data_IF_090284545566
#
_entry.id   IF_090284545566
#
_cell.length_a   1.000
_cell.length_b   1.000
_cell.length_c   1.000
_cell.angle_alpha   90.00
_cell.angle_beta   90.00
_cell.angle_gamma   90.00
#
_symmetry.space_group_name_H-M   'P 1'
#
loop_
_entity.id
_entity.type
_entity.pdbx_description
1 polymer ?
#
# COMPACT_ATOMS: atom_id res chain seq x y z
N UNK A 1 -30.83 -49.94 -73.17
CA UNK A 1 -30.79 -50.58 -71.80
C UNK A 1 -30.48 -49.25 -70.73
N UNK A 2 -31.54 -49.26 -70.11
CA UNK A 2 -31.04 -47.48 -69.36
C UNK A 2 -30.50 -48.53 -67.80
N UNK A 3 -29.26 -47.54 -67.72
CA UNK A 3 -28.81 -47.49 -66.55
C UNK A 3 -29.15 -46.31 -65.53
N UNK A 4 -29.18 -46.46 -64.34
CA UNK A 4 -30.22 -45.59 -63.16
C UNK A 4 -29.11 -44.60 -62.69
N UNK A 5 -30.27 -43.78 -62.09
CA UNK A 5 -30.17 -41.92 -62.14
C UNK A 5 -29.20 -42.31 -61.05
N UNK A 6 -28.28 -40.64 -61.14
CA UNK A 6 -27.41 -40.31 -59.74
C UNK A 6 -28.35 -39.48 -58.97
N UNK A 7 -28.74 -39.88 -57.61
CA UNK A 7 -29.28 -39.00 -56.81
C UNK A 7 -28.21 -37.60 -56.40
N UNK A 8 -28.48 -36.15 -56.50
CA UNK A 8 -27.16 -35.44 -55.74
C UNK A 8 -27.63 -35.36 -54.70
N UNK A 9 -27.19 -35.60 -53.96
CA UNK A 9 -27.50 -34.88 -52.48
C UNK A 9 -26.97 -33.11 -52.24
N UNK A 10 -27.89 -32.23 -52.41
CA UNK A 10 -27.57 -30.91 -51.90
C UNK A 10 -27.62 -31.20 -50.50
N UNK A 11 -26.15 -30.96 -49.66
CA UNK A 11 -26.00 -30.49 -48.86
C UNK A 11 -26.72 -29.34 -47.94
N UNK A 12 -27.51 -29.39 -47.02
CA UNK A 12 -28.08 -28.62 -46.16
C UNK A 12 -27.08 -28.16 -45.16
N UNK A 13 -26.64 -26.93 -46.00
CA UNK A 13 -25.84 -26.11 -44.88
C UNK A 13 -26.37 -25.59 -43.25
N UNK A 14 -25.90 -25.74 -42.26
CA UNK A 14 -26.23 -25.35 -40.92
C UNK A 14 -26.03 -24.26 -40.89
N UNK A 15 -27.26 -23.00 -40.42
CA UNK A 15 -27.00 -21.56 -40.10
C UNK A 15 -26.21 -21.73 -39.08
N UNK A 16 -25.83 -20.43 -39.21
CA UNK A 16 -25.19 -20.42 -37.84
C UNK A 16 -26.10 -19.60 -36.37
N UNK A 17 -26.29 -20.28 -35.48
CA UNK A 17 -26.76 -19.38 -34.46
C UNK A 17 -25.99 -18.68 -33.85
N UNK A 18 -26.60 -17.12 -34.60
CA UNK A 18 -26.02 -16.29 -33.20
C UNK A 18 -26.41 -16.28 -32.13
N UNK A 19 -25.34 -16.75 -31.04
CA UNK A 19 -25.90 -16.46 -29.88
C UNK A 19 -24.59 -15.19 -30.04
N UNK A 20 -24.94 -13.86 -29.79
CA UNK A 20 -24.35 -12.96 -28.94
C UNK A 20 -24.09 -13.13 -27.76
N UNK A 21 -23.11 -14.05 -27.48
CA UNK A 21 -22.32 -14.18 -26.14
C UNK A 21 -21.95 -12.71 -25.74
N UNK A 22 -23.07 -12.00 -24.99
CA UNK A 22 -22.79 -10.69 -24.45
C UNK A 22 -21.08 -10.80 -23.36
N UNK A 23 -20.42 -10.31 -23.85
CA UNK A 23 -19.23 -10.47 -23.36
C UNK A 23 -19.20 -9.43 -22.48
N UNK A 24 -20.11 -10.08 -20.93
CA UNK A 24 -19.85 -9.19 -19.44
C UNK A 24 -18.32 -8.22 -19.60
N UNK A 25 -18.37 -7.19 -19.77
CA UNK A 25 -17.45 -6.14 -19.93
C UNK A 25 -16.48 -6.42 -18.21
N UNK A 26 -15.93 -7.08 -18.22
CA UNK A 26 -14.51 -7.56 -17.01
C UNK A 26 -14.38 -5.96 -16.49
N UNK A 27 -15.48 -5.66 -15.40
CA UNK A 27 -15.36 -4.53 -14.77
C UNK A 27 -13.82 -4.01 -14.13
N UNK A 28 -13.21 -3.39 -14.35
CA UNK A 28 -11.88 -3.00 -14.00
C UNK A 28 -11.41 -3.98 -12.78
N UNK A 29 -9.90 -4.56 -13.55
CA UNK A 29 -9.78 -5.77 -12.52
C UNK A 29 -9.24 -5.21 -11.08
N UNK A 30 -9.67 -5.43 -9.88
CA UNK A 30 -9.29 -5.05 -9.06
C UNK A 30 -7.86 -5.55 -8.49
N UNK A 31 -6.64 -5.74 -9.61
CA UNK A 31 -5.56 -6.02 -9.31
C UNK A 31 -4.92 -4.66 -9.79
N UNK A 32 -5.89 -3.37 -10.53
CA UNK A 32 -5.26 -2.64 -10.69
C UNK A 32 -5.15 -1.43 -9.78
N UNK A 33 -5.72 -2.16 -8.55
CA UNK A 33 -5.69 -1.22 -7.07
C UNK A 33 -4.75 -0.97 -6.15
N UNK A 34 -3.73 -2.28 -6.45
CA UNK A 34 -2.62 -2.49 -5.63
C UNK A 34 -1.69 -2.10 -5.77
N UNK A 35 -1.40 -1.20 -5.10
CA UNK A 35 0.39 0.01 -5.11
C UNK A 35 1.38 -1.07 -5.40
N UNK A 36 2.25 -0.98 -6.50
CA UNK A 36 3.21 -1.60 -6.82
C UNK A 36 4.14 -1.49 -5.80
N UNK A 37 5.06 -2.69 -5.38
CA UNK A 37 5.97 -2.81 -4.59
C UNK A 37 6.68 -2.21 -5.04
N UNK A 38 7.40 -1.09 -4.38
CA UNK A 38 8.31 -0.07 -4.93
C UNK A 38 9.78 -0.17 -4.09
N UNK A 39 10.95 -0.23 -4.57
CA UNK A 39 12.47 0.12 -3.55
C UNK A 39 12.39 1.41 -3.02
N UNK A 40 12.00 2.51 -3.95
CA UNK A 40 12.07 3.94 -3.89
C UNK A 40 11.02 3.97 -2.87
N UNK A 41 11.48 5.20 -1.64
CA UNK A 41 10.48 5.30 -0.67
C UNK A 41 9.26 6.42 -1.38
N UNK A 42 7.91 6.13 -1.28
CA UNK A 42 6.32 6.70 -1.73
C UNK A 42 7.33 8.18 -1.32
N UNK A 43 6.42 9.13 -1.81
CA UNK A 43 6.25 10.61 -1.49
C UNK A 43 5.46 10.72 -0.38
N UNK A 44 6.11 11.51 0.95
CA UNK A 44 5.47 11.12 2.40
C UNK A 44 3.82 12.01 2.01
N UNK A 45 3.44 11.22 2.66
CA UNK A 45 1.60 11.59 2.79
C UNK A 45 1.29 12.22 4.07
N UNK A 46 0.85 13.63 4.30
CA UNK A 46 -0.07 13.36 5.80
C UNK A 46 -0.43 12.66 6.17
N UNK A 47 -0.06 12.54 7.68
CA UNK A 47 -1.24 11.61 8.46
C UNK A 47 -1.45 12.42 10.60
N UNK A 48 -2.55 11.76 10.48
CA UNK A 48 -3.17 12.27 12.13
C UNK A 48 -1.89 12.40 12.99
N UNK A 49 -1.46 13.61 13.59
CA UNK A 49 -0.59 13.84 14.47
C UNK A 49 0.72 14.75 13.91
N UNK A 50 0.83 14.70 12.47
CA UNK A 50 1.59 15.77 11.89
C UNK A 50 1.72 16.87 12.14
N UNK A 51 2.66 17.76 12.13
CA UNK A 51 2.90 18.74 11.97
C UNK A 51 3.23 19.36 10.94
N UNK A 52 2.52 20.43 10.49
CA UNK A 52 2.87 21.42 9.42
C UNK A 52 3.10 22.47 9.25
N UNK A 53 4.20 23.74 9.24
CA UNK A 53 4.10 24.58 9.42
C UNK A 53 3.72 25.44 7.65
N UNK A 54 2.54 26.22 8.05
CA UNK A 54 1.81 26.85 6.51
C UNK A 54 2.17 27.85 6.92
N UNK A 55 3.17 28.53 5.76
CA UNK A 55 3.00 29.77 5.26
C UNK A 55 2.53 30.47 3.96
N UNK A 56 1.48 32.06 4.42
CA UNK A 56 1.37 32.30 3.44
C UNK A 56 1.73 33.69 2.92
N UNK A 57 2.63 33.71 2.26
CA UNK A 57 3.17 34.98 1.89
C UNK A 57 2.26 36.46 1.39
N UNK A 58 1.49 35.95 0.91
CA UNK A 58 0.31 37.10 0.48
C UNK A 58 -0.53 37.33 1.84
N UNK A 59 -0.37 36.74 3.11
CA UNK A 59 -0.80 37.02 4.59
C UNK A 59 -0.22 36.58 5.04
N UNK A 60 1.22 37.18 5.64
CA UNK A 60 1.82 36.55 6.92
C UNK A 60 1.42 36.28 8.17
N UNK A 61 0.05 37.08 8.47
CA UNK A 61 -0.39 36.91 9.70
C UNK A 61 -1.02 35.75 9.71
N UNK A 62 -1.53 34.73 8.89
CA UNK A 62 -2.39 33.34 8.63
C UNK A 62 -0.70 32.48 8.91
N UNK A 63 0.37 32.85 9.02
CA UNK A 63 1.28 31.97 8.90
C UNK A 63 1.19 31.18 10.23
N UNK A 64 1.18 29.89 10.39
CA UNK A 64 1.33 29.49 11.51
C UNK A 64 2.23 27.86 11.41
N UNK A 65 1.46 27.43 12.71
CA UNK A 65 1.64 25.14 12.49
C UNK A 65 0.83 24.78 12.88
N UNK A 66 0.25 24.40 11.82
CA UNK A 66 -0.88 23.45 12.58
C UNK A 66 -0.90 22.09 12.69
N UNK A 67 -1.49 21.06 13.47
CA UNK A 67 -1.74 19.69 13.34
C UNK A 67 -2.34 18.89 12.67
N UNK A 68 -2.05 17.90 12.31
CA UNK A 68 -3.35 16.98 11.64
C UNK A 68 -4.07 16.18 12.47
N UNK A 69 -5.44 16.74 12.54
CA UNK A 69 -5.85 15.82 13.78
C UNK A 69 -6.36 14.48 13.86
N UNK A 70 -7.07 13.97 14.65
CA UNK A 70 -7.47 12.38 14.65
C UNK A 70 -8.41 11.72 13.14
N UNK A 71 -9.10 13.47 12.85
CA UNK A 71 -10.04 13.07 11.70
C UNK A 71 -9.43 12.75 10.91
N UNK A 72 -7.87 13.24 10.67
CA UNK A 72 -7.50 13.45 9.24
C UNK A 72 -7.29 14.63 8.58
N UNK A 73 -7.99 15.43 9.18
CA UNK A 73 -8.45 16.84 8.85
C UNK A 73 -7.32 18.06 9.48
N UNK A 74 -7.12 19.53 8.96
CA UNK A 74 -6.45 20.40 9.26
C UNK A 74 -7.44 21.17 9.63
N UNK A 75 -7.46 22.34 10.35
CA UNK A 75 -8.58 23.53 10.95
C UNK A 75 -7.45 24.85 10.50
N UNK A 76 -7.85 25.77 9.44
CA UNK A 76 -7.17 26.41 9.75
C UNK A 76 -8.26 27.98 9.22
N UNK A 77 -7.65 29.08 9.92
CA UNK A 77 -8.24 30.90 9.57
C UNK A 77 -8.69 30.69 7.88
N UNK A 78 -9.88 30.93 8.18
CA UNK A 78 -10.70 31.41 6.66
C UNK A 78 -10.81 30.74 5.74
N UNK A 79 -9.84 29.26 6.24
CA UNK A 79 -10.10 28.10 4.98
C UNK A 79 -11.07 27.39 5.50
N UNK A 80 -11.26 27.23 7.10
CA UNK A 80 -11.81 26.12 7.31
C UNK A 80 -11.14 25.06 7.80
N UNK A 81 -12.13 23.91 6.91
CA UNK A 81 -11.40 22.28 7.72
C UNK A 81 -11.19 21.89 6.30
N UNK A 82 -10.21 21.59 6.14
CA UNK A 82 -9.25 21.06 5.15
C UNK A 82 -8.48 19.68 5.25
N UNK A 83 -9.05 18.56 4.39
CA UNK A 83 -8.66 17.49 4.29
C UNK A 83 -6.99 16.77 3.95
N UNK A 84 -6.12 16.63 5.36
CA UNK A 84 -4.76 16.45 4.91
C UNK A 84 -3.98 15.14 4.89
N UNK A 85 -5.31 14.09 5.36
CA UNK A 85 -4.78 12.62 5.56
C UNK A 85 -4.50 12.36 4.08
N UNK A 86 -3.64 11.71 3.80
CA UNK A 86 -3.26 10.64 2.54
C UNK A 86 -3.01 12.13 1.79
N UNK A 87 -2.56 13.36 1.86
CA UNK A 87 -2.09 14.15 0.94
C UNK A 87 -0.59 14.39 1.02
N UNK A 88 0.08 14.40 -0.04
CA UNK A 88 1.01 15.59 -0.38
C UNK A 88 1.05 16.24 0.06
N UNK A 89 2.20 16.99 0.48
CA UNK A 89 2.53 18.38 0.80
C UNK A 89 2.01 19.56 -0.13
N UNK A 90 2.29 18.92 -1.32
CA UNK A 90 2.03 19.76 -2.67
C UNK A 90 0.31 19.84 -3.00
N UNK A 91 -0.07 18.44 -2.77
CA UNK A 91 -1.72 18.37 -2.57
C UNK A 91 -2.57 19.03 -1.47
N UNK A 92 -1.73 19.59 -0.32
CA UNK A 92 -2.71 20.07 0.43
C UNK A 92 -2.11 21.81 0.73
N UNK A 93 -1.14 22.03 0.09
CA UNK A 93 -0.97 23.42 0.11
C UNK A 93 -2.15 23.72 -1.54
N UNK A 94 -2.00 22.95 -2.43
CA UNK A 94 -3.22 23.46 -3.29
C UNK A 94 -4.55 23.10 -2.54
N UNK A 95 -5.14 22.48 -1.99
CA UNK A 95 -5.87 22.28 -1.33
C UNK A 95 -6.15 23.52 -0.58
N UNK A 96 -5.17 23.98 0.27
CA UNK A 96 -4.91 25.29 1.08
C UNK A 96 -5.48 26.76 0.09
N UNK A 97 -4.97 26.90 -0.47
CA UNK A 97 -4.48 27.91 -1.54
C UNK A 97 -6.26 27.83 -2.19
N UNK A 98 -7.37 26.47 -2.70
CA UNK A 98 -8.26 26.88 -3.41
C UNK A 98 -9.16 27.25 -2.30
N UNK A 99 -8.73 26.59 -1.04
CA UNK A 99 -10.04 27.27 0.06
C UNK A 99 -10.30 28.68 0.53
N UNK A 100 -8.81 29.21 0.29
CA UNK A 100 -8.18 30.42 0.77
C UNK A 100 -8.60 31.68 -0.56
N UNK A 101 -8.93 30.80 -1.29
CA UNK A 101 -9.42 31.75 -2.56
C UNK A 101 -10.64 32.46 -2.54
N UNK A 102 -11.27 32.18 -1.61
CA UNK A 102 -12.42 33.16 -1.57
C UNK A 102 -12.54 34.13 -0.87
N UNK A 103 -11.10 34.22 -0.12
CA UNK A 103 -11.63 35.59 0.78
C UNK A 103 -10.29 36.45 0.49
N UNK A 104 -8.96 35.58 -0.08
CA UNK A 104 -7.90 36.45 -0.44
C UNK A 104 -7.74 36.09 -1.82
N UNK A 105 -6.78 37.19 -2.96
CA UNK A 105 -6.47 37.45 -4.11
C UNK A 105 -5.48 36.40 -4.24
N UNK A 106 -5.21 35.42 -5.01
CA UNK A 106 -4.20 34.82 -5.47
C UNK A 106 -3.43 34.28 -4.49
N UNK A 107 -4.08 33.38 -3.41
CA UNK A 107 -2.84 33.21 -2.29
C UNK A 107 -2.29 32.54 -2.93
N UNK A 108 -1.14 32.16 -2.45
CA UNK A 108 0.17 31.26 -2.22
C UNK A 108 0.44 30.80 -0.95
N UNK A 109 0.56 29.12 -1.32
CA UNK A 109 0.27 28.49 0.52
C UNK A 109 1.66 27.81 0.11
N UNK A 110 2.31 27.36 1.07
CA UNK A 110 3.90 26.72 1.59
C UNK A 110 3.34 26.02 2.70
N UNK A 111 3.86 24.37 2.72
CA UNK A 111 3.45 23.46 3.37
C UNK A 111 4.93 23.28 3.95
N UNK A 112 5.63 23.31 4.63
CA UNK A 112 7.00 22.80 5.79
C UNK A 112 6.16 21.56 6.68
N UNK A 113 7.14 20.91 6.27
CA UNK A 113 6.37 19.79 7.63
C UNK A 113 7.56 20.29 9.07
N UNK A 114 6.67 20.21 10.39
CA UNK A 114 7.41 20.98 11.30
C UNK A 114 7.98 19.95 12.30
N UNK A 115 6.90 18.59 12.28
CA UNK A 115 7.40 17.76 12.85
C UNK A 115 6.54 16.31 12.27
N UNK A 116 7.31 15.11 12.44
CA UNK A 116 6.43 13.69 12.00
C UNK A 116 5.79 13.12 13.25
N UNK A 117 4.84 12.77 13.02
CA UNK A 117 3.73 12.08 13.84
C UNK A 117 4.46 10.69 14.46
N UNK A 118 4.24 10.32 15.26
CA UNK A 118 4.66 8.31 15.63
C UNK A 118 5.01 7.49 14.27
N UNK A 119 5.83 7.89 13.74
CA UNK A 119 5.88 6.26 12.40
C UNK A 119 6.21 5.01 13.00
N UNK A 120 5.39 4.06 13.20
CA UNK A 120 5.40 2.81 13.86
C UNK A 120 5.76 2.01 13.19
N UNK A 121 6.73 0.48 13.23
CA UNK A 121 6.32 -0.49 12.83
C UNK A 121 5.51 -1.85 13.57
N UNK A 122 5.19 -2.75 13.72
CA UNK A 122 5.21 -3.98 14.16
C UNK A 122 5.72 -4.83 14.08
N UNK A 123 7.03 -5.17 14.77
CA UNK A 123 7.65 -6.89 14.76
C UNK A 123 6.87 -7.95 15.07
N UNK A 124 6.81 -9.00 14.50
CA UNK A 124 6.52 -10.29 15.53
C UNK A 124 7.01 -11.34 14.62
N UNK A 125 6.60 -12.14 15.60
CA UNK A 125 7.68 -13.81 15.86
C UNK A 125 8.41 -14.30 16.03
N UNK A 126 9.75 -14.49 15.01
CA UNK A 126 10.87 -15.09 15.65
C UNK A 126 11.71 -14.05 15.42
N UNK A 127 11.93 -13.33 16.68
CA UNK A 127 12.49 -12.49 17.35
C UNK A 127 12.79 -11.94 18.37
N UNK A 128 13.93 -11.77 18.55
CA UNK A 128 14.21 -10.80 20.05
C UNK A 128 13.27 -10.46 20.73
N UNK A 129 12.66 -9.63 20.63
CA UNK A 129 11.51 -8.72 21.62
C UNK A 129 10.51 -8.61 20.50
N UNK A 130 9.57 -9.12 20.24
CA UNK A 130 8.18 -8.96 19.72
C UNK A 130 7.56 -7.62 20.07
N UNK A 131 7.39 -6.59 19.01
CA UNK A 131 6.79 -5.41 19.69
C UNK A 131 6.30 -4.16 18.61
N UNK A 132 6.21 -3.06 19.09
CA UNK A 132 6.20 -1.64 18.24
C UNK A 132 7.15 -1.08 18.39
N UNK A 133 7.70 -0.25 17.13
CA UNK A 133 9.03 0.10 17.27
C UNK A 133 8.75 1.52 16.55
N UNK A 134 9.55 2.56 16.78
CA UNK A 134 9.15 4.02 16.38
C UNK A 134 10.17 3.73 14.84
N UNK A 135 9.90 4.16 13.91
CA UNK A 135 10.77 4.29 12.23
C UNK A 135 11.57 5.13 12.74
N UNK A 136 13.12 5.41 12.79
CA UNK A 136 13.92 6.73 12.70
C UNK A 136 13.84 7.39 11.87
N UNK A 137 13.89 6.41 10.70
CA UNK A 137 13.77 7.05 8.57
C UNK A 137 13.17 6.19 7.99
N UNK A 138 13.36 6.16 7.00
CA UNK A 138 13.13 5.04 5.31
C UNK A 138 13.96 3.90 6.32
N UNK A 139 13.88 2.86 6.59
CA UNK A 139 14.49 1.70 6.83
C UNK A 139 13.92 0.37 6.60
N UNK A 140 14.63 -0.27 6.02
CA UNK A 140 13.98 -1.59 5.33
C UNK A 140 13.84 -2.71 6.63
N UNK A 141 13.00 -4.27 6.27
CA UNK A 141 12.64 -5.06 7.27
C UNK A 141 13.61 -5.43 8.04
N UNK A 142 14.91 -5.90 7.26
CA UNK A 142 16.32 -5.99 8.35
C UNK A 142 16.56 -5.35 9.82
N UNK A 143 16.68 -3.91 8.99
CA UNK A 143 16.80 -3.07 9.92
C UNK A 143 15.95 -3.14 11.26
N UNK A 144 14.23 -3.27 10.62
CA UNK A 144 13.25 -3.47 12.23
C UNK A 144 13.82 -4.39 12.55
N UNK A 145 14.25 -5.97 12.18
CA UNK A 145 14.48 -7.06 12.58
C UNK A 145 15.55 -6.64 13.80
N UNK A 146 16.73 -5.72 13.34
CA UNK A 146 18.05 -6.09 14.18
C UNK A 146 17.42 -4.92 15.31
N UNK A 147 16.55 -4.20 15.44
CA UNK A 147 16.16 -3.11 16.65
C UNK A 147 15.09 -3.98 17.03
N UNK A 148 14.75 -4.80 16.73
CA UNK A 148 13.97 -6.10 17.34
C UNK A 148 14.32 -6.98 18.44
N UNK A 149 16.12 -6.87 18.82
CA UNK A 149 16.69 -7.81 19.19
C UNK A 149 17.29 -8.72 17.97
N UNK A 150 17.14 -9.01 16.85
CA UNK A 150 17.68 -9.94 15.62
C UNK A 150 16.74 -10.72 15.72
N UNK A 151 16.68 -11.92 14.78
CA UNK A 151 16.43 -13.38 15.01
C UNK A 151 16.84 -14.21 15.74
N UNK A 152 15.92 -14.97 16.25
CA UNK A 152 15.78 -16.09 17.53
C UNK A 152 16.74 -17.40 16.61
N UNK A 153 16.76 -18.24 17.19
CA UNK A 153 17.55 -19.10 15.92
C UNK A 153 16.50 -20.04 15.60
N UNK A 154 15.61 -20.48 15.48
CA UNK A 154 14.37 -20.74 15.15
C UNK A 154 13.63 -20.06 14.10
N UNK A 155 14.26 -18.96 13.57
CA UNK A 155 13.48 -18.13 12.61
C UNK A 155 14.18 -18.51 11.36
N UNK A 156 12.82 -18.47 10.20
CA UNK A 156 13.21 -18.43 8.89
C UNK A 156 13.88 -17.34 8.46
N UNK A 157 14.36 -17.08 7.93
CA UNK A 157 14.68 -15.47 7.36
C UNK A 157 14.89 -15.46 5.92
N UNK A 158 14.73 -16.71 5.29
CA UNK A 158 14.69 -16.72 3.85
C UNK A 158 13.03 -16.17 3.60
N UNK A 159 12.45 -16.22 4.52
CA UNK A 159 10.78 -15.79 4.21
C UNK A 159 9.80 -14.82 5.01
N UNK A 160 10.60 -14.35 5.50
CA UNK A 160 10.50 -12.85 6.67
C UNK A 160 8.91 -12.45 5.97
N UNK A 161 7.55 -12.07 6.28
CA UNK A 161 7.07 -11.86 5.68
C UNK A 161 6.72 -9.65 5.82
N UNK A 162 6.43 -9.05 4.90
CA UNK A 162 6.02 -7.94 4.94
C UNK A 162 4.22 -7.59 5.10
N UNK A 163 3.58 -6.89 5.99
CA UNK A 163 2.14 -7.11 6.18
C UNK A 163 2.00 -5.54 6.12
N UNK A 164 1.12 -4.86 4.47
CA UNK A 164 1.23 -3.48 4.52
C UNK A 164 -0.31 -3.35 4.23
N UNK A 165 -0.93 -2.46 4.78
CA UNK A 165 -2.39 -1.89 5.03
C UNK A 165 -2.46 -1.19 3.15
N UNK A 166 -3.42 -1.97 2.30
CA UNK A 166 -3.32 -1.71 1.20
C UNK A 166 -4.95 -0.22 1.01
N UNK A 167 -4.42 0.45 -0.19
CA UNK A 167 -5.41 2.06 -0.17
C UNK A 167 -7.04 1.67 -0.20
N UNK A 168 -7.27 0.38 -0.37
CA UNK A 168 -8.44 -0.14 -0.49
C UNK A 168 -9.07 -0.81 1.06
N UNK A 169 -8.05 -0.75 2.00
CA UNK A 169 -8.24 -1.01 3.68
C UNK A 169 -7.98 -2.40 3.76
N UNK A 170 -7.95 -3.38 2.61
CA UNK A 170 -7.22 -4.62 2.48
C UNK A 170 -6.04 -4.67 2.97
N UNK A 171 -5.17 -6.03 3.32
CA UNK A 171 -3.75 -6.13 3.43
C UNK A 171 -2.60 -6.92 2.60
N UNK A 172 -1.74 -6.02 2.14
CA UNK A 172 -0.91 -6.47 1.06
C UNK A 172 -0.14 -7.59 1.92
N UNK A 173 0.60 -8.11 1.23
CA UNK A 173 1.88 -9.62 2.00
C UNK A 173 2.45 -9.50 0.89
N UNK A 174 3.89 -9.48 1.24
CA UNK A 174 5.03 -9.62 0.57
C UNK A 174 6.02 -10.26 1.56
N UNK A 175 6.76 -11.29 0.93
CA UNK A 175 8.19 -12.36 1.10
C UNK A 175 9.02 -11.70 0.79
N UNK A 176 10.15 -11.70 2.01
CA UNK A 176 11.32 -11.48 1.48
C UNK A 176 12.62 -12.09 2.17
N UNK A 177 13.49 -11.82 1.36
CA UNK A 177 14.89 -13.13 1.78
C UNK A 177 15.46 -12.25 2.31
N UNK A 178 15.77 -12.19 4.00
CA UNK A 178 16.31 -11.26 4.62
C UNK A 178 18.01 -12.40 4.78
N UNK A 179 17.81 -13.57 4.91
CA UNK A 179 18.94 -14.10 4.91
C UNK A 179 19.71 -13.34 3.33
N UNK A 180 19.46 -13.26 2.16
CA UNK A 180 20.20 -13.14 0.81
C UNK A 180 20.80 -11.49 1.22
N UNK A 181 20.40 -10.22 1.64
CA UNK A 181 20.34 -9.45 2.44
C UNK A 181 21.46 -9.19 3.12
N UNK A 182 21.50 -9.99 4.19
CA UNK A 182 22.69 -10.55 4.90
C UNK A 182 24.08 -11.24 4.31
N UNK A 183 23.92 -11.68 3.20
CA UNK A 183 24.68 -12.01 2.58
C UNK A 183 25.47 -10.77 1.77
N UNK A 184 24.82 -10.20 1.25
CA UNK A 184 25.39 -8.71 0.07
C UNK A 184 24.93 -9.04 -1.29
N UNK A 185 24.05 -10.15 -1.28
CA UNK A 185 23.52 -10.75 -2.59
C UNK A 185 22.32 -9.67 -3.21
N UNK A 186 22.53 -9.59 -4.20
CA UNK A 186 21.66 -8.73 -5.05
C UNK A 186 19.98 -9.18 -4.77
N UNK A 187 20.07 -10.46 -4.39
CA UNK A 187 17.87 -10.62 -3.68
C UNK A 187 18.07 -10.30 -2.78
N UNK A 188 18.39 -9.16 -2.12
CA UNK A 188 17.97 -8.77 -0.74
C UNK A 188 16.69 -7.51 -1.05
N UNK A 189 15.59 -7.55 -0.06
CA UNK A 189 15.08 -6.79 -0.09
C UNK A 189 14.99 -5.85 0.11
N UNK A 190 14.55 -4.15 -0.56
CA UNK A 190 15.30 -2.92 0.22
C UNK A 190 14.27 -2.01 -0.24
N UNK A 191 12.90 -2.63 0.28
CA UNK A 191 11.49 -2.27 0.55
C UNK A 191 12.02 -1.06 1.77
N UNK A 192 11.44 -0.23 1.66
CA UNK A 192 11.21 0.93 2.64
C UNK A 192 10.21 0.84 3.75
N UNK A 193 10.09 0.15 4.85
CA UNK A 193 9.18 0.23 5.71
C UNK A 193 7.95 0.87 5.87
N UNK A 194 6.71 1.42 5.67
CA UNK A 194 5.76 2.32 6.20
C UNK A 194 5.27 2.17 7.34
N UNK A 195 4.61 3.25 7.78
CA UNK A 195 3.93 3.76 9.48
C UNK A 195 3.12 2.42 9.19
N UNK A 196 2.72 1.88 10.14
CA UNK A 196 1.88 0.23 10.29
C UNK A 196 2.06 -0.72 9.05
N UNK A 197 3.42 -0.64 8.91
CA UNK A 197 4.01 -2.09 8.46
C UNK A 197 3.99 -3.13 9.40
N UNK A 198 3.93 -4.46 8.73
CA UNK A 198 3.97 -5.91 10.02
C UNK A 198 4.75 -5.83 9.39
N UNK A 199 5.82 -6.51 10.39
CA UNK A 199 7.59 -7.54 9.74
C UNK A 199 6.97 -8.82 10.25
N UNK A 200 6.58 -9.58 10.22
CA UNK A 200 6.31 -11.26 10.67
C UNK A 200 7.83 -12.40 10.23
N UNK A 201 8.32 -12.58 11.17
CA UNK A 201 9.00 -13.72 11.03
C UNK A 201 9.06 -15.03 11.44
N UNK A 202 8.68 -15.99 10.49
CA UNK A 202 7.91 -17.61 10.83
C UNK A 202 9.08 -18.21 11.59
N UNK A 203 8.50 -19.10 11.52
CA UNK A 203 9.62 -20.12 12.31
C UNK A 203 9.36 -21.38 11.14
N UNK A 204 8.33 -21.57 10.25
CA UNK A 204 8.80 -21.91 9.10
C UNK A 204 7.92 -21.07 7.73
N UNK A 205 7.61 -21.85 6.54
CA UNK A 205 7.81 -21.24 5.76
C UNK A 205 6.88 -20.27 5.49
N UNK A 206 6.29 -19.39 4.67
CA UNK A 206 5.57 -18.02 4.17
C UNK A 206 4.08 -18.94 4.39
N UNK A 207 3.88 -20.20 4.31
CA UNK A 207 2.87 -20.64 4.61
C UNK A 207 1.80 -20.38 5.85
N UNK A 208 2.77 -20.38 6.87
CA UNK A 208 2.40 -19.74 8.24
C UNK A 208 2.22 -18.32 8.07
N UNK A 209 3.04 -17.48 7.49
CA UNK A 209 2.52 -16.27 7.51
C UNK A 209 1.09 -16.11 6.80
N UNK A 210 1.04 -17.07 5.64
CA UNK A 210 -0.52 -16.41 5.31
C UNK A 210 -1.29 -17.11 6.52
N UNK A 211 -1.32 -18.35 6.82
CA UNK A 211 -2.19 -18.77 8.26
C UNK A 211 -2.17 -17.64 9.52
N UNK A 212 -0.93 -16.84 9.72
CA UNK A 212 -1.03 -16.06 10.61
C UNK A 212 -1.86 -14.57 10.32
N UNK A 213 -1.62 -14.49 9.03
CA UNK A 213 -2.52 -13.28 8.47
C UNK A 213 -4.09 -13.80 8.34
N UNK A 214 -4.64 -14.80 8.08
CA UNK A 214 -5.94 -15.38 8.44
C UNK A 214 -6.16 -15.26 10.19
N UNK A 215 -5.49 -16.13 10.79
CA UNK A 215 -5.85 -16.52 12.12
C UNK A 215 -5.85 -15.28 12.99
N UNK A 216 -4.71 -14.39 13.12
CA UNK A 216 -5.12 -13.20 13.44
C UNK A 216 -5.14 -12.17 13.34
N UNK A 217 -4.81 -11.53 11.90
CA UNK A 217 -5.02 -10.26 11.87
C UNK A 217 -6.39 -10.17 11.37
N UNK A 218 -7.05 -11.15 10.52
CA UNK A 218 -8.57 -11.29 10.38
C UNK A 218 -9.22 -10.90 11.52
N UNK A 219 -9.16 -11.73 12.60
CA UNK A 219 -9.91 -11.38 13.85
C UNK A 219 -9.86 -10.22 14.48
N UNK A 220 -8.61 -9.53 14.17
CA UNK A 220 -8.34 -8.34 14.68
C UNK A 220 -8.79 -7.06 14.29
N UNK A 221 -8.78 -7.26 12.52
CA UNK A 221 -9.28 -6.05 11.62
C UNK A 221 -10.54 -6.51 11.31
N UNK A 222 -11.94 -6.51 11.34
CA UNK A 222 -13.16 -6.59 10.69
C UNK A 222 -13.52 -5.74 9.41
N UNK A 223 -12.74 -6.62 8.57
CA UNK A 223 -12.11 -5.99 7.00
C UNK A 223 -12.59 -7.02 6.54
N UNK A 224 -13.11 -7.21 4.92
CA UNK A 224 -12.91 -8.44 4.16
C UNK A 224 -11.53 -8.57 3.45
N UNK A 225 -10.68 -9.29 4.23
CA UNK A 225 -9.13 -9.52 3.26
C UNK A 225 -9.35 -10.30 2.42
N UNK A 226 -9.68 -9.35 0.57
CA UNK A 226 -9.10 -9.99 -0.65
C UNK A 226 -7.50 -10.34 -0.39
N UNK A 227 -6.91 -11.08 -0.66
CA UNK A 227 -5.68 -11.57 -0.40
C UNK A 227 -5.29 -11.99 -2.33
N UNK A 228 -4.16 -10.55 -2.97
CA UNK A 228 -3.50 -10.62 -3.80
C UNK A 228 -2.07 -11.59 -3.90
N UNK A 229 -1.45 -12.58 -4.22
CA UNK A 229 -0.41 -13.38 -3.75
C UNK A 229 0.41 -12.74 -4.95
N UNK A 230 1.73 -11.64 -4.92
CA UNK A 230 2.70 -11.86 -5.77
C UNK A 230 3.83 -12.35 -5.70
N UNK A 231 3.97 -13.96 -5.41
CA UNK A 231 5.06 -14.48 -5.63
C UNK A 231 5.83 -13.92 -7.19
N UNK A 232 7.06 -13.19 -6.38
CA UNK A 232 8.38 -13.19 -7.57
C UNK A 232 8.87 -13.89 -8.04
N UNK A 233 8.29 -14.38 -9.31
CA UNK A 233 8.73 -15.45 -10.10
C UNK A 233 10.22 -14.86 -10.83
N UNK A 234 11.37 -15.41 -10.07
CA UNK A 234 12.44 -15.03 -10.89
C UNK A 234 12.93 -16.56 -11.31
N UNK A 235 12.51 -16.69 -12.45
CA UNK A 235 12.96 -17.47 -13.47
C UNK A 235 12.64 -16.95 -15.27
N UNK A 236 14.02 -16.28 -15.28
CA UNK A 236 14.96 -16.94 -16.56
C UNK A 236 16.24 -15.76 -16.52
#
# INVERSE_FOLDING_TARGET
>A
MSGPDRYSYQGVQPRPVGGEAMVRGAGPSRAAAFQSWSSQAPAYRLYPGDEVEVRVPSAPELSQTVTVAPDGNVRFPLAGTIPATDRTLGEFESLMAQALSSQLLRPQVQAIPASFGSQRVLVLGEVGQPGLYDLPGPIGALEAVAIAGGFEDTANRSEVGIIRRAPDGGAMLRAVDLKASLRGGEGGDSIPLQRFDIVYVPKSGIADANLFVQQYIRDLLPFNLGFSYAAGSAYN
#
